data_IF_787486644687
#
_entry.id   IF_787486644687
#
_cell.length_a   1.000
_cell.length_b   1.000
_cell.length_c   1.000
_cell.angle_alpha   90.00
_cell.angle_beta   90.00
_cell.angle_gamma   90.00
#
_symmetry.space_group_name_H-M   'P 1'
#
loop_
_entity.id
_entity.type
_entity.pdbx_description
1 polymer ?
#
# COMPACT_ATOMS: atom_id res chain seq x y z
N UNK A 1 -5.11 -63.19 -9.03
CA UNK A 1 -4.55 -62.37 -8.20
C UNK A 1 -4.89 -60.88 -7.68
N UNK A 2 -5.87 -60.23 -6.77
CA UNK A 2 -5.99 -58.60 -6.76
C UNK A 2 -5.07 -58.28 -5.76
N UNK A 3 -4.28 -56.96 -5.95
CA UNK A 3 -3.61 -56.42 -5.43
C UNK A 3 -4.28 -56.01 -4.12
N UNK A 4 -3.05 -56.23 -2.65
CA UNK A 4 -3.78 -56.12 -1.85
C UNK A 4 -3.83 -54.38 -1.20
N UNK A 5 -4.81 -54.22 0.00
CA UNK A 5 -5.35 -52.50 -0.12
C UNK A 5 -4.34 -51.62 0.27
N UNK A 6 -3.26 -52.70 1.10
CA UNK A 6 -1.97 -51.78 1.30
C UNK A 6 -1.26 -50.95 0.44
N UNK A 7 -1.52 -51.21 -1.14
CA UNK A 7 -0.38 -51.27 -1.60
C UNK A 7 -1.50 -49.44 -2.41
N UNK A 8 -2.95 -49.81 -2.43
CA UNK A 8 -3.76 -48.34 -3.15
C UNK A 8 -3.73 -47.01 -2.32
N UNK A 9 -3.31 -47.11 -0.97
CA UNK A 9 -3.34 -46.29 0.12
C UNK A 9 -2.13 -45.54 -0.17
N UNK A 10 -0.68 -46.42 -0.20
CA UNK A 10 0.74 -46.11 -0.45
C UNK A 10 0.29 -44.95 -1.88
N UNK A 11 -0.22 -45.47 -2.78
CA UNK A 11 -0.20 -44.44 -3.83
C UNK A 11 -0.91 -43.15 -3.97
N UNK A 12 -2.72 -43.33 -3.10
CA UNK A 12 -3.18 -42.38 -2.90
C UNK A 12 -2.35 -41.26 -1.75
N UNK A 13 -1.35 -41.39 -0.68
CA UNK A 13 -0.54 -40.82 0.04
C UNK A 13 0.19 -39.93 -1.11
N UNK A 14 1.26 -40.95 -1.84
CA UNK A 14 2.12 -40.15 -2.59
C UNK A 14 1.63 -38.95 -3.68
N UNK A 15 0.17 -39.03 -3.90
CA UNK A 15 -0.28 -38.37 -4.64
C UNK A 15 -0.75 -37.20 -4.62
N UNK A 16 -1.71 -37.10 -2.95
CA UNK A 16 -1.80 -36.16 -2.38
C UNK A 16 -0.43 -35.08 -1.58
N UNK A 17 0.63 -35.76 -1.32
CA UNK A 17 2.02 -35.65 -0.67
C UNK A 17 2.22 -34.01 -2.01
N UNK A 18 2.52 -35.05 -3.56
CA UNK A 18 2.37 -33.94 -4.49
C UNK A 18 1.70 -32.72 -4.99
N UNK A 19 0.75 -33.20 -4.47
CA UNK A 19 -0.12 -31.62 -4.83
C UNK A 19 0.04 -30.76 -3.54
N UNK A 20 -0.09 -30.90 -2.79
CA UNK A 20 0.68 -30.34 -1.63
C UNK A 20 1.97 -29.47 -1.81
N UNK A 21 2.95 -30.20 -2.75
CA UNK A 21 4.37 -29.71 -2.78
C UNK A 21 4.51 -28.87 -3.56
N UNK A 22 3.58 -29.25 -5.09
CA UNK A 22 3.00 -28.17 -6.08
C UNK A 22 2.75 -27.16 -5.51
N UNK A 23 1.48 -27.22 -4.82
CA UNK A 23 0.48 -26.13 -4.54
C UNK A 23 1.73 -25.25 -3.61
N UNK A 24 2.46 -25.65 -2.92
CA UNK A 24 3.63 -25.16 -2.06
C UNK A 24 4.44 -24.45 -2.84
N UNK A 25 4.95 -25.01 -4.02
CA UNK A 25 5.84 -24.33 -4.92
C UNK A 25 5.39 -23.51 -5.68
N UNK A 26 3.97 -23.63 -6.34
CA UNK A 26 4.13 -22.78 -7.04
C UNK A 26 3.38 -21.31 -6.01
N UNK A 27 2.69 -21.43 -4.81
CA UNK A 27 2.77 -20.60 -3.88
C UNK A 27 4.26 -19.77 -3.30
N UNK A 28 5.55 -20.56 -3.43
CA UNK A 28 6.56 -20.01 -3.40
C UNK A 28 7.40 -19.28 -4.57
N UNK A 29 7.06 -19.34 -5.55
CA UNK A 29 7.36 -19.10 -6.99
C UNK A 29 6.31 -17.37 -7.56
N UNK A 30 5.04 -17.53 -6.72
CA UNK A 30 3.95 -16.60 -7.03
C UNK A 30 4.79 -14.99 -5.60
N UNK A 31 5.41 -15.58 -4.64
CA UNK A 31 6.19 -14.49 -4.10
C UNK A 31 7.28 -13.75 -4.50
N UNK A 32 7.82 -14.45 -5.84
CA UNK A 32 8.93 -14.17 -6.52
C UNK A 32 8.93 -13.10 -7.50
N UNK A 33 7.55 -13.12 -7.91
CA UNK A 33 7.54 -12.40 -9.33
C UNK A 33 7.29 -10.79 -8.28
N UNK A 34 8.19 -10.34 -8.40
CA UNK A 34 8.32 -8.61 -8.43
C UNK A 34 7.84 -7.92 -9.28
N UNK A 35 6.66 -8.01 -9.44
CA UNK A 35 5.63 -7.26 -10.71
C UNK A 35 6.47 -5.84 -10.18
N UNK A 36 7.22 -5.35 -11.67
CA UNK A 36 7.58 -3.59 -10.94
C UNK A 36 6.26 -2.90 -11.83
N UNK A 37 6.00 -1.75 -11.19
CA UNK A 37 5.17 -1.35 -11.73
C UNK A 37 5.41 0.33 -11.86
N UNK A 38 4.93 0.25 -13.55
CA UNK A 38 5.66 2.49 -13.72
C UNK A 38 4.51 3.02 -12.36
N UNK A 39 4.92 4.00 -12.83
CA UNK A 39 3.99 5.09 -11.70
C UNK A 39 4.21 6.79 -12.35
N UNK A 40 3.31 7.37 -12.42
CA UNK A 40 2.88 8.89 -12.92
C UNK A 40 2.67 9.33 -11.93
N UNK A 41 2.48 10.27 -11.71
CA UNK A 41 2.24 11.25 -10.23
C UNK A 41 1.88 12.82 -10.69
N UNK A 42 1.14 13.59 -10.95
CA UNK A 42 0.28 15.21 -11.13
C UNK A 42 -0.35 15.67 -10.31
N UNK A 43 0.15 16.49 -10.25
CA UNK A 43 -0.19 17.91 -9.08
C UNK A 43 -1.34 18.58 -10.02
N UNK A 44 -3.25 18.33 -10.00
CA UNK A 44 -3.91 18.82 -10.72
C UNK A 44 -4.74 19.64 -9.96
N UNK A 45 -5.55 20.15 -10.76
CA UNK A 45 -6.68 21.19 -10.09
C UNK A 45 -7.79 20.25 -9.78
N UNK A 46 -9.20 21.39 -9.59
CA UNK A 46 -10.44 20.47 -9.53
C UNK A 46 -11.05 20.34 -11.29
N UNK A 47 -10.64 21.46 -12.12
CA UNK A 47 -11.41 21.93 -12.65
C UNK A 47 -10.31 20.08 -14.24
N UNK A 48 -9.62 19.95 -13.85
CA UNK A 48 -8.63 18.54 -14.30
C UNK A 48 -9.42 17.18 -14.05
N UNK A 49 -9.34 17.73 -12.55
CA UNK A 49 -9.91 16.37 -11.86
C UNK A 49 -11.56 16.04 -12.82
N UNK A 50 -12.37 16.85 -13.02
CA UNK A 50 -13.97 16.87 -13.63
C UNK A 50 -13.15 16.34 -15.02
N UNK A 51 -12.82 17.03 -15.97
CA UNK A 51 -12.21 16.28 -16.94
C UNK A 51 -11.72 15.01 -17.47
N UNK A 52 -10.51 14.42 -16.48
CA UNK A 52 -10.12 13.64 -17.02
C UNK A 52 -10.85 12.43 -15.92
N UNK A 53 -12.22 12.65 -15.19
CA UNK A 53 -13.07 11.63 -14.43
C UNK A 53 -13.94 11.59 -15.67
N UNK A 54 -14.21 12.48 -16.39
CA UNK A 54 -15.77 12.24 -17.60
C UNK A 54 -14.87 10.86 -18.65
N UNK A 55 -13.66 11.75 -18.95
CA UNK A 55 -12.86 10.61 -20.18
C UNK A 55 -12.44 9.42 -19.25
N UNK A 56 -12.27 9.11 -17.89
CA UNK A 56 -12.28 8.27 -17.59
C UNK A 56 -13.66 7.18 -17.46
N UNK A 57 -14.72 7.48 -17.05
CA UNK A 57 -16.13 7.37 -17.24
C UNK A 57 -16.42 6.20 -18.26
N UNK A 58 -15.54 6.89 -19.67
CA UNK A 58 -15.74 6.34 -20.61
C UNK A 58 -15.25 5.12 -21.41
N UNK A 59 -14.11 4.64 -20.34
CA UNK A 59 -13.26 4.14 -20.89
C UNK A 59 -12.64 2.71 -19.53
N UNK A 60 -13.04 3.16 -18.20
CA UNK A 60 -12.35 2.44 -17.21
C UNK A 60 -13.69 2.44 -16.34
N UNK A 61 -13.48 1.22 -15.48
CA UNK A 61 -14.50 0.78 -14.29
C UNK A 61 -13.75 1.62 -12.69
N UNK A 62 -14.65 2.28 -12.11
CA UNK A 62 -14.59 2.45 -10.83
C UNK A 62 -14.03 1.29 -10.16
N UNK A 63 -13.13 0.81 -9.02
CA UNK A 63 -12.83 -0.11 -8.46
C UNK A 63 -14.15 -0.79 -7.92
N UNK A 64 -14.22 -1.42 -7.95
CA UNK A 64 -15.88 -2.47 -7.34
C UNK A 64 -15.77 -2.70 -5.93
N UNK A 65 -14.56 -2.15 -5.07
CA UNK A 65 -14.25 -2.39 -3.60
C UNK A 65 -14.47 -1.08 -3.15
N UNK A 66 -14.67 0.26 -4.01
CA UNK A 66 -14.96 1.74 -3.86
C UNK A 66 -16.55 1.52 -2.97
N UNK A 67 -16.48 2.30 -1.72
CA UNK A 67 -17.73 2.78 -1.58
C UNK A 67 -18.30 3.94 -2.19
N UNK A 68 -19.01 4.17 -3.04
CA UNK A 68 -19.65 5.12 -3.64
C UNK A 68 -18.66 6.18 -4.16
N UNK A 69 -17.99 4.96 -5.07
CA UNK A 69 -16.71 5.03 -6.30
C UNK A 69 -15.48 5.40 -5.39
N UNK A 70 -15.36 5.34 -3.82
CA UNK A 70 -13.83 6.58 -3.38
C UNK A 70 -13.61 5.32 -2.30
N UNK A 71 -12.85 5.95 -1.62
CA UNK A 71 -12.09 5.03 -0.52
C UNK A 71 -11.94 6.22 0.61
N UNK A 72 -12.06 6.04 1.98
CA UNK A 72 -11.47 7.02 2.98
C UNK A 72 -10.08 5.84 2.91
N UNK A 73 -9.11 6.69 2.99
CA UNK A 73 -7.92 6.01 3.87
C UNK A 73 -6.69 6.45 4.60
N UNK A 74 -7.02 5.59 5.86
CA UNK A 74 -6.22 6.00 6.54
C UNK A 74 -4.64 5.26 7.13
N UNK A 75 -3.55 5.82 7.17
CA UNK A 75 -2.32 5.67 6.94
C UNK A 75 -1.04 5.80 8.13
N UNK A 76 -0.89 5.00 9.14
CA UNK A 76 0.08 5.37 10.23
C UNK A 76 1.22 5.27 9.97
N UNK A 77 2.48 6.23 9.40
CA UNK A 77 3.47 6.05 9.00
C UNK A 77 4.70 6.17 10.17
N UNK A 78 5.38 4.66 10.14
CA UNK A 78 6.84 4.92 10.73
C UNK A 78 7.77 5.80 10.50
N UNK A 79 8.72 6.33 11.21
CA UNK A 79 9.86 6.79 11.10
C UNK A 79 10.67 6.72 12.35
N UNK A 80 12.30 7.17 12.10
CA UNK A 80 12.92 7.32 13.40
C UNK A 80 13.07 8.48 13.90
N UNK A 81 13.67 8.52 14.95
CA UNK A 81 13.84 10.08 15.76
C UNK A 81 14.71 11.20 14.66
N UNK A 82 15.78 10.37 13.74
CA UNK A 82 16.26 11.19 12.28
C UNK A 82 15.75 11.37 11.54
N UNK A 83 14.44 11.17 11.15
CA UNK A 83 13.34 11.51 10.04
C UNK A 83 14.24 10.72 8.69
N UNK A 84 14.63 9.37 8.81
CA UNK A 84 15.12 8.23 8.21
C UNK A 84 14.87 8.55 6.40
N UNK A 85 13.11 7.61 6.58
CA UNK A 85 12.77 7.43 5.42
C UNK A 85 12.05 9.01 5.06
N UNK A 86 11.59 10.12 5.43
CA UNK A 86 11.25 11.60 5.09
C UNK A 86 12.98 11.65 4.14
N UNK A 87 14.18 11.69 4.53
CA UNK A 87 15.23 12.36 4.12
C UNK A 87 15.12 11.25 3.02
N UNK A 88 15.65 10.12 3.60
CA UNK A 88 15.69 9.46 2.02
C UNK A 88 14.90 9.47 0.63
N UNK A 89 13.69 10.02 1.01
CA UNK A 89 12.64 10.33 0.35
C UNK A 89 12.95 11.52 -0.57
N UNK A 90 13.51 13.02 0.29
CA UNK A 90 13.42 14.16 -0.33
C UNK A 90 15.09 13.85 -1.04
N UNK A 91 16.10 13.38 -1.02
CA UNK A 91 17.67 13.13 -0.87
C UNK A 91 17.53 12.51 -2.77
N UNK A 92 16.18 11.54 -2.32
CA UNK A 92 16.12 10.59 -3.65
C UNK A 92 17.43 9.60 -3.78
N UNK A 93 17.60 9.06 -2.24
CA UNK A 93 18.40 7.51 -1.94
C UNK A 93 17.74 6.88 -2.71
N UNK A 94 18.86 6.20 -3.39
CA UNK A 94 18.60 4.75 -4.73
C UNK A 94 17.48 3.44 -3.64
N UNK A 95 18.12 3.75 -2.17
CA UNK A 95 17.86 2.34 -1.53
C UNK A 95 17.40 3.23 -0.33
N UNK A 96 15.72 2.35 -0.21
CA UNK A 96 14.82 3.08 0.48
C UNK A 96 13.92 2.21 0.99
N UNK A 97 13.04 2.21 2.34
CA UNK A 97 12.42 1.76 2.54
C UNK A 97 11.06 2.51 3.77
N UNK A 98 10.21 2.01 3.78
CA UNK A 98 8.50 2.90 4.39
C UNK A 98 7.62 1.78 5.20
N UNK A 99 7.66 1.83 6.31
CA UNK A 99 6.65 1.23 7.20
C UNK A 99 5.16 1.93 6.94
N UNK A 100 4.22 1.34 6.75
CA UNK A 100 2.72 2.10 7.56
C UNK A 100 2.03 0.64 7.41
N UNK A 101 0.96 1.33 8.53
CA UNK A 101 0.05 0.42 9.37
C UNK A 101 -1.29 0.95 8.05
N UNK A 102 -1.84 0.68 7.78
CA UNK A 102 -3.08 1.47 6.80
C UNK A 102 -4.94 0.93 7.04
N UNK A 103 -5.45 1.64 7.06
CA UNK A 103 -7.40 0.55 6.83
C UNK A 103 -7.96 1.38 6.23
N UNK A 104 -9.05 0.80 5.40
CA UNK A 104 -9.83 1.64 4.61
C UNK A 104 -11.21 2.00 5.30
N UNK A 105 -12.19 3.57 4.93
CA UNK A 105 -13.78 2.98 4.95
C UNK A 105 -14.09 3.40 6.57
N UNK A 106 -12.46 3.51 7.96
CA UNK A 106 -12.65 3.63 8.91
C UNK A 106 -13.41 1.71 9.55
N UNK A 107 -12.75 1.04 8.42
CA UNK A 107 -12.93 -0.58 9.02
C UNK A 107 -11.91 -1.02 9.97
N UNK A 108 -11.81 -1.09 11.21
CA UNK A 108 -10.41 -1.73 11.60
C UNK A 108 -10.38 -3.49 11.59
N UNK A 109 -11.50 -3.21 11.14
CA UNK A 109 -11.09 -5.42 10.99
C UNK A 109 -10.53 -5.76 10.13
N UNK A 110 -10.13 -5.05 9.18
CA UNK A 110 -8.87 -5.59 7.91
C UNK A 110 -7.65 -4.15 8.15
N UNK A 111 -6.54 -4.93 9.04
CA UNK A 111 -5.24 -3.20 8.98
C UNK A 111 -4.35 -4.12 8.43
N UNK A 112 -3.52 -3.49 7.15
CA UNK A 112 -2.85 -4.16 6.78
C UNK A 112 -1.40 -3.62 7.62
N UNK A 113 -0.10 -4.23 7.85
CA UNK A 113 1.21 -3.73 7.79
C UNK A 113 1.56 -3.51 6.34
N UNK A 114 1.85 -2.49 6.17
CA UNK A 114 2.64 -2.73 4.95
C UNK A 114 4.54 -2.13 4.54
N UNK A 115 5.22 -2.43 3.98
CA UNK A 115 6.60 -2.27 3.79
C UNK A 115 6.64 -1.87 2.20
N UNK A 116 7.12 -0.52 1.58
CA UNK A 116 7.28 -0.22 0.56
C UNK A 116 8.94 0.09 0.55
N UNK A 117 9.50 -1.15 0.04
CA UNK A 117 11.15 -0.65 -0.40
C UNK A 117 11.47 -0.06 -2.52
N UNK A 118 12.34 0.45 -2.34
CA UNK A 118 13.07 0.93 -3.95
C UNK A 118 14.31 0.96 -3.85
N UNK A 119 14.52 -0.30 -4.67
CA UNK A 119 15.91 -0.40 -5.23
C UNK A 119 16.49 0.00 -6.82
N UNK A 120 17.24 0.98 -6.90
CA UNK A 120 17.71 0.96 -8.37
C UNK A 120 16.37 1.01 -9.05
N UNK A 121 15.40 1.80 -8.68
CA UNK A 121 14.44 2.60 -9.53
C UNK A 121 13.36 1.11 -9.36
N UNK A 122 13.43 -0.04 -8.56
CA UNK A 122 12.66 -0.65 -8.46
C UNK A 122 11.99 -0.81 -7.18
N UNK A 123 10.41 -1.09 -7.68
CA UNK A 123 9.67 -0.70 -5.94
C UNK A 123 9.23 -2.45 -5.42
N UNK A 124 9.68 -3.04 -4.44
CA UNK A 124 8.86 -3.94 -4.21
C UNK A 124 7.54 -3.42 -2.88
N UNK A 125 6.56 -4.48 -2.80
CA UNK A 125 5.96 -3.84 -1.65
C UNK A 125 5.52 -5.22 -0.95
N UNK A 126 5.35 -5.58 0.37
CA UNK A 126 4.85 -6.73 1.51
C UNK A 126 3.96 -6.06 2.30
N UNK A 127 2.71 -7.12 2.39
CA UNK A 127 1.68 -6.68 3.52
C UNK A 127 1.57 -8.27 4.28
N UNK A 128 0.90 -7.56 5.84
CA UNK A 128 0.81 -8.30 6.46
C UNK A 128 -0.34 -7.89 7.39
N UNK A 129 -1.68 -8.89 7.72
CA UNK A 129 -2.80 -8.63 7.95
C UNK A 129 -2.67 -8.17 9.43
N UNK A 130 -2.97 -6.91 10.07
CA UNK A 130 -3.31 -6.92 12.00
C UNK A 130 -4.35 -7.26 12.20
N UNK A 131 -4.31 -7.38 13.78
CA UNK A 131 -5.50 -7.23 14.44
C UNK A 131 -5.76 -5.60 15.03
N UNK A 132 -6.70 -5.28 15.46
CA UNK A 132 -6.99 -3.69 16.41
C UNK A 132 -5.53 -3.78 17.46
N UNK A 133 -6.12 -4.97 18.12
CA UNK A 133 -4.98 -5.22 19.35
C UNK A 133 -4.05 -5.42 19.17
N UNK A 134 -3.42 -5.78 18.34
CA UNK A 134 -2.13 -5.93 18.01
C UNK A 134 -1.47 -4.04 17.40
N UNK A 135 -2.13 -3.42 17.03
CA UNK A 135 -2.00 -2.43 16.40
C UNK A 135 -2.03 -1.10 17.98
N UNK A 136 -2.79 -1.58 18.87
CA UNK A 136 -2.97 -0.96 20.19
C UNK A 136 -1.40 -1.28 20.88
N UNK A 137 -1.31 -2.31 20.73
CA UNK A 137 -0.01 -2.54 21.52
C UNK A 137 1.69 -2.41 20.80
N UNK A 138 1.34 -1.91 19.27
CA UNK A 138 2.18 -1.26 18.34
C UNK A 138 2.45 0.21 19.10
N UNK A 139 0.97 0.98 19.41
CA UNK A 139 1.02 2.39 19.94
C UNK A 139 1.35 2.42 20.83
N UNK A 140 1.28 1.66 22.12
CA UNK A 140 1.52 1.55 23.23
C UNK A 140 2.75 1.35 23.68
N UNK A 141 3.61 1.15 22.76
CA UNK A 141 5.05 0.68 22.58
C UNK A 141 5.56 -1.11 23.03
N UNK A 142 4.20 -1.33 23.43
CA UNK A 142 4.60 -2.97 23.47
C UNK A 142 4.57 -4.17 22.39
N UNK A 143 5.79 -4.28 21.94
CA UNK A 143 6.38 -4.68 20.74
C UNK A 143 7.05 -6.12 20.99
N UNK A 144 6.94 -6.86 22.11
CA UNK A 144 7.94 -7.93 22.38
C UNK A 144 6.99 -9.14 21.85
N UNK A 145 5.91 -8.96 22.02
CA UNK A 145 5.24 -10.29 21.06
C UNK A 145 5.43 -10.39 19.82
N UNK A 146 6.13 -9.35 18.84
CA UNK A 146 5.90 -9.24 17.36
C UNK A 146 7.63 -9.95 17.41
N UNK A 147 8.25 -10.77 18.28
CA UNK A 147 9.74 -11.39 18.07
C UNK A 147 9.30 -13.17 17.69
N UNK A 148 8.20 -13.29 17.88
CA UNK A 148 7.41 -14.66 17.94
C UNK A 148 6.48 -14.75 17.15
N UNK A 149 6.22 -13.84 16.24
CA UNK A 149 5.06 -13.93 15.43
C UNK A 149 5.16 -14.92 14.16
N UNK A 150 4.58 -15.42 13.37
CA UNK A 150 4.87 -16.29 12.56
C UNK A 150 4.36 -15.13 11.23
N UNK A 151 4.62 -14.21 10.93
CA UNK A 151 4.39 -12.98 9.96
C UNK A 151 6.18 -12.87 9.94
N UNK A 152 6.63 -12.97 8.79
CA UNK A 152 7.82 -12.16 8.66
C UNK A 152 8.14 -10.62 8.37
N UNK A 153 6.98 -10.20 7.99
CA UNK A 153 7.09 -8.58 7.62
C UNK A 153 6.42 -8.13 9.05
N UNK A 154 6.13 -8.81 10.27
CA UNK A 154 5.96 -8.70 11.39
C UNK A 154 6.98 -8.28 12.43
N UNK A 155 7.74 -9.85 12.02
CA UNK A 155 9.31 -9.68 13.10
C UNK A 155 10.09 -8.73 12.13
N UNK A 156 10.25 -8.36 10.72
CA UNK A 156 10.81 -7.63 10.30
C UNK A 156 10.63 -6.08 11.00
N UNK A 157 9.48 -5.73 10.93
CA UNK A 157 8.89 -4.12 11.51
C UNK A 157 9.60 -3.95 13.17
N UNK A 158 9.80 -5.47 13.78
CA UNK A 158 10.08 -5.80 15.21
C UNK A 158 11.49 -5.28 15.19
N UNK A 159 12.28 -5.91 14.39
CA UNK A 159 13.54 -5.37 14.21
C UNK A 159 13.78 -4.29 14.03
N UNK A 160 13.43 -3.32 13.16
CA UNK A 160 13.61 -1.90 13.01
C UNK A 160 13.34 -1.13 13.74
N UNK A 161 12.51 -0.85 14.44
CA UNK A 161 11.66 -0.84 15.51
C UNK A 161 13.14 -0.60 16.87
N UNK A 162 13.68 -2.10 17.21
CA UNK A 162 14.68 -2.28 17.89
C UNK A 162 15.62 -1.73 17.81
N UNK A 163 16.34 -1.83 16.52
CA UNK A 163 17.57 -1.70 16.06
C UNK A 163 17.74 -0.03 15.20
N UNK A 164 17.09 0.46 15.16
CA UNK A 164 16.72 1.59 14.19
C UNK A 164 15.61 3.03 15.00
N UNK A 165 15.39 2.24 16.18
CA UNK A 165 14.04 2.94 16.75
C UNK A 165 13.19 3.58 15.87
N UNK A 166 12.35 2.90 14.40
CA UNK A 166 11.59 3.21 14.30
C UNK A 166 10.29 3.30 15.23
N UNK A 167 9.47 4.11 14.75
CA UNK A 167 8.28 4.46 16.01
C UNK A 167 6.88 4.62 14.65
N UNK A 168 5.70 4.62 15.25
CA UNK A 168 4.82 5.81 14.78
C UNK A 168 5.41 6.98 15.11
N UNK A 169 4.71 7.87 13.56
CA UNK A 169 5.57 9.30 13.55
C UNK A 169 4.21 10.54 12.55
N UNK A 170 3.33 9.66 11.77
CA UNK A 170 2.64 10.62 11.27
C UNK A 170 1.06 9.65 10.59
N UNK A 171 0.00 10.30 11.31
CA UNK A 171 -1.28 9.65 10.64
C UNK A 171 -1.37 10.59 9.31
N UNK A 172 -1.63 9.88 8.33
CA UNK A 172 -2.11 10.33 6.16
C UNK A 172 -3.14 9.62 6.60
N UNK A 173 -4.75 10.88 6.16
CA UNK A 173 -5.83 10.39 6.26
C UNK A 173 -5.93 11.12 4.25
N UNK A 174 -6.49 10.14 3.56
CA UNK A 174 -7.08 10.97 2.09
C UNK A 174 -8.47 10.65 1.74
N UNK A 175 -8.88 11.15 1.00
CA UNK A 175 -9.87 10.34 -0.11
C UNK A 175 -9.28 10.05 -1.19
N UNK A 176 -9.42 8.74 -1.86
CA UNK A 176 -9.19 8.46 -2.91
C UNK A 176 -10.59 7.83 -3.98
N UNK A 177 -10.47 8.11 -4.83
CA UNK A 177 -11.30 7.98 -5.82
C UNK A 177 -10.66 6.87 -6.98
N UNK A 178 -10.74 5.33 -6.91
CA UNK A 178 -9.93 4.35 -8.19
C UNK A 178 -11.03 4.21 -9.28
N UNK A 179 -9.92 4.42 -10.17
CA UNK A 179 -10.51 3.65 -11.40
C UNK A 179 -9.57 2.13 -11.77
N UNK A 180 -9.97 1.53 -12.39
CA UNK A 180 -9.13 0.24 -13.29
C UNK A 180 -9.50 0.07 -14.27
N UNK A 181 -8.36 0.15 -15.23
CA UNK A 181 -8.35 -0.84 -16.73
C UNK A 181 -7.63 -1.85 -17.03
N UNK A 182 -8.17 -3.37 -17.29
CA UNK A 182 -7.88 -4.10 -17.22
C UNK A 182 -6.47 -4.42 -18.20
N UNK A 183 -6.90 -4.01 -19.28
CA UNK A 183 -5.35 -4.28 -20.22
C UNK A 183 -4.03 -3.19 -19.98
N UNK A 184 -2.98 -3.99 -19.75
CA UNK A 184 -2.26 -2.91 -19.03
C UNK A 184 -1.86 -3.09 -17.54
N UNK A 185 -3.18 -3.45 -16.85
CA UNK A 185 -2.75 -3.82 -15.57
C UNK A 185 -3.29 -2.15 -14.79
N UNK A 186 -3.60 -1.14 -15.89
CA UNK A 186 -3.67 0.12 -15.20
C UNK A 186 -4.40 0.77 -13.90
N UNK A 187 -3.98 1.26 -13.35
CA UNK A 187 -4.94 1.69 -12.17
C UNK A 187 -4.70 3.59 -12.12
N UNK A 188 -5.64 4.04 -12.04
CA UNK A 188 -5.69 5.95 -12.33
C UNK A 188 -6.67 6.01 -10.88
N UNK A 189 -6.02 7.16 -10.01
CA UNK A 189 -6.29 7.46 -8.91
C UNK A 189 -6.21 8.75 -8.69
N UNK A 190 -7.37 9.07 -7.98
CA UNK A 190 -7.35 10.58 -7.69
C UNK A 190 -7.10 10.36 -6.07
N UNK A 191 -6.15 11.48 -5.58
CA UNK A 191 -5.57 11.37 -4.13
C UNK A 191 -6.39 12.75 -4.02
N UNK A 192 -7.06 13.22 -2.86
CA UNK A 192 -7.17 14.33 -2.40
C UNK A 192 -7.82 14.40 -0.87
N UNK A 193 -7.74 15.63 -0.68
CA UNK A 193 -8.35 16.06 1.21
C UNK A 193 -7.01 15.30 1.60
N UNK A 194 -5.96 15.71 1.91
CA UNK A 194 -4.91 15.08 2.87
C UNK A 194 -4.78 15.54 3.61
N UNK A 195 -4.73 14.92 4.76
CA UNK A 195 -4.80 15.17 6.38
C UNK A 195 -4.10 14.67 7.03
N UNK A 196 -3.34 15.27 8.35
CA UNK A 196 -2.42 15.02 9.17
C UNK A 196 -3.60 14.78 10.60
N UNK A 197 -3.21 14.04 11.68
CA UNK A 197 -3.66 13.81 12.62
C UNK A 197 -2.12 14.44 13.75
N UNK A 198 -3.02 15.10 15.08
CA UNK A 198 -1.69 15.74 15.87
C UNK A 198 -1.15 14.58 16.88
N UNK A 199 -1.57 13.53 16.83
CA UNK A 199 -1.63 12.39 17.68
C UNK A 199 -1.56 11.08 16.97
N UNK A 200 -0.47 10.67 17.13
CA UNK A 200 -0.54 9.01 16.62
C UNK A 200 -1.38 7.80 17.03
N UNK A 201 -1.33 8.19 18.34
CA UNK A 201 -2.09 7.22 19.27
C UNK A 201 -3.99 7.25 19.18
N UNK A 202 -3.90 8.54 18.23
CA UNK A 202 -5.36 8.29 17.96
C UNK A 202 -5.68 7.71 16.46
N UNK A 203 -4.42 7.05 15.86
CA UNK A 203 -4.97 5.73 15.04
C UNK A 203 -6.24 5.35 14.39
N UNK A 204 -6.58 4.58 15.39
CA UNK A 204 -7.66 3.62 15.75
C UNK A 204 -9.22 4.44 16.15
N UNK A 205 -8.90 5.80 16.44
CA UNK A 205 -10.04 6.47 16.84
C UNK A 205 -10.73 6.73 15.62
N UNK A 206 -12.23 6.48 15.42
CA UNK A 206 -12.86 7.12 14.45
C UNK A 206 -13.14 8.65 14.14
N UNK A 207 -13.43 9.10 15.74
CA UNK A 207 -13.35 10.49 16.07
C UNK A 207 -11.62 11.42 15.85
N UNK A 208 -10.74 10.82 15.25
CA UNK A 208 -9.56 11.72 15.30
C UNK A 208 -9.59 12.92 14.57
N UNK A 209 -9.15 14.14 15.42
CA UNK A 209 -8.92 15.61 14.78
C UNK A 209 -7.54 15.36 13.86
N UNK A 210 -8.22 15.97 13.09
CA UNK A 210 -7.23 15.95 11.50
C UNK A 210 -7.76 17.18 11.04
N UNK A 211 -5.96 18.07 10.51
CA UNK A 211 -5.95 18.99 9.97
C UNK A 211 -5.71 18.98 8.70
N UNK A 212 -6.18 19.87 7.92
CA UNK A 212 -5.31 19.75 6.12
C UNK A 212 -3.49 19.64 6.27
N UNK A 213 -3.02 18.84 5.33
CA UNK A 213 -1.48 18.98 5.34
C UNK A 213 -1.24 19.88 3.43
N UNK A 214 -1.73 21.34 4.15
CA UNK A 214 -1.64 22.45 3.05
C UNK A 214 -2.42 22.06 2.12
N UNK A 215 -1.83 23.15 1.20
CA UNK A 215 -2.50 23.25 -0.19
C UNK A 215 -2.45 22.01 -1.04
N UNK A 216 -2.38 20.98 -0.85
CA UNK A 216 -1.62 19.48 -1.50
C UNK A 216 -2.59 19.40 -3.76
N UNK A 217 -3.18 20.27 -3.08
CA UNK A 217 -4.45 20.27 -4.27
C UNK A 217 -4.80 18.64 -4.79
N UNK A 218 -4.89 18.26 -6.05
CA UNK A 218 -5.26 17.04 -5.95
C UNK A 218 -4.49 15.80 -7.07
N UNK A 219 -4.22 14.73 -6.48
CA UNK A 219 -3.05 14.27 -6.81
C UNK A 219 -3.61 13.04 -8.01
N UNK A 220 -3.29 13.24 -9.14
CA UNK A 220 -3.52 12.44 -9.95
C UNK A 220 -2.12 10.94 -10.17
N UNK A 221 -2.50 9.70 -9.69
CA UNK A 221 -1.57 8.98 -9.75
C UNK A 221 -1.78 7.56 -10.91
N UNK A 222 -1.07 7.53 -12.04
CA UNK A 222 -1.42 6.67 -12.77
C UNK A 222 -0.17 5.44 -12.80
N UNK A 223 -0.76 4.30 -12.43
CA UNK A 223 0.18 3.10 -12.81
C UNK A 223 -0.11 1.70 -13.29
N UNK A 224 0.94 1.33 -14.11
CA UNK A 224 0.46 0.39 -15.29
C UNK A 224 1.93 -0.61 -14.74
N UNK A 225 1.69 -2.21 -15.79
CA UNK A 225 3.07 -2.69 -15.64
C UNK A 225 3.58 -2.58 -16.44
N UNK A 226 3.93 -3.16 -17.59
CA UNK A 226 4.50 -3.61 -18.75
C UNK A 226 4.21 -1.75 -20.08
N UNK A 227 2.98 -2.07 -20.11
CA UNK A 227 2.37 -0.61 -20.93
C UNK A 227 1.36 -0.02 -20.96
N UNK A 228 1.49 1.67 -21.10
CA UNK A 228 0.21 2.16 -20.59
C UNK A 228 -0.28 2.07 -22.37
N UNK A 229 -1.45 1.75 -21.97
CA UNK A 229 -2.68 1.87 -23.29
C UNK A 229 -3.05 3.60 -23.45
N UNK A 230 -2.69 3.60 -25.15
CA UNK A 230 -3.08 4.99 -25.48
C UNK A 230 -4.23 5.69 -25.29
N UNK A 231 -5.05 4.88 -24.83
CA UNK A 231 -6.58 5.44 -24.08
C UNK A 231 -6.41 5.98 -23.02
N UNK A 232 -5.75 5.48 -22.25
CA UNK A 232 -6.05 6.24 -20.47
C UNK A 232 -4.66 7.26 -20.75
N UNK A 233 -3.46 6.96 -21.69
CA UNK A 233 -2.91 8.09 -21.47
C UNK A 233 -3.37 9.27 -22.15
N UNK A 234 -4.16 9.14 -23.30
CA UNK A 234 -5.15 9.85 -23.29
C UNK A 234 -6.19 11.23 -22.82
N UNK A 235 -6.96 9.82 -22.04
CA UNK A 235 -7.87 9.63 -20.96
C UNK A 235 -6.84 10.83 -19.75
N UNK A 236 -5.95 10.69 -19.67
CA UNK A 236 -5.27 11.68 -18.24
C UNK A 236 -4.40 12.25 -18.53
N UNK A 237 -4.19 12.87 -19.87
CA UNK A 237 -3.37 13.88 -20.56
C UNK A 237 -4.27 15.07 -20.00
N UNK A 238 -2.71 16.55 -19.70
CA UNK A 238 -3.51 17.75 -19.39
C UNK A 238 -2.60 17.96 -19.43
N UNK A 239 -2.80 19.57 -20.73
CA UNK A 239 -1.80 20.55 -20.83
C UNK A 239 -1.01 21.49 -19.94
N UNK A 240 0.16 21.47 -19.19
CA UNK A 240 0.84 22.55 -18.64
C UNK A 240 1.20 21.42 -17.18
N UNK A 241 0.40 19.99 -17.54
CA UNK A 241 0.75 19.93 -15.85
C UNK A 241 2.08 18.23 -16.02
N UNK A 242 3.10 18.79 -15.06
CA UNK A 242 4.38 18.10 -14.91
C UNK A 242 3.82 17.15 -14.06
N UNK A 243 5.15 16.19 -14.28
CA UNK A 243 5.11 14.98 -13.26
C UNK A 243 5.97 15.45 -11.73
N UNK A 244 5.46 14.82 -10.77
CA UNK A 244 5.93 15.46 -9.73
C UNK A 244 6.35 14.09 -8.95
N UNK A 245 7.13 14.04 -7.99
CA UNK A 245 7.58 13.74 -7.14
C UNK A 245 6.89 13.53 -5.77
N UNK A 246 5.39 13.68 -5.77
CA UNK A 246 4.59 14.03 -4.44
C UNK A 246 4.76 12.71 -3.85
N UNK A 247 4.61 13.21 -2.57
CA UNK A 247 4.80 12.39 -1.04
C UNK A 247 3.68 12.29 -0.28
N UNK A 248 2.63 11.73 0.28
CA UNK A 248 2.15 12.49 1.38
C UNK A 248 2.19 12.54 2.55
N UNK A 249 3.06 11.35 2.78
CA UNK A 249 3.83 11.22 4.06
C UNK A 249 4.74 12.51 4.35
N UNK A 250 5.58 12.81 3.56
CA UNK A 250 6.17 14.65 3.25
C UNK A 250 5.88 15.47 3.88
N UNK A 251 4.38 15.49 2.45
CA UNK A 251 3.12 16.65 3.37
C UNK A 251 2.91 16.71 4.28
N UNK A 252 2.69 15.46 5.11
CA UNK A 252 2.06 15.65 6.60
C UNK A 252 2.87 16.05 7.37
N UNK A 253 4.41 15.58 7.20
CA UNK A 253 5.70 15.58 8.13
C UNK A 253 5.87 17.25 7.97
N UNK A 254 5.26 18.13 7.90
CA UNK A 254 5.13 19.35 7.67
C UNK A 254 4.73 19.70 9.26
N UNK A 255 3.18 19.58 9.01
CA UNK A 255 1.99 20.23 9.57
C UNK A 255 1.88 19.21 10.60
N UNK A 256 2.20 17.47 10.96
CA UNK A 256 2.34 17.14 12.06
C UNK A 256 3.26 16.44 12.44
#
# INVERSE_FOLDING_TARGET
>A
MFPSTRQKDLKKNRKYGRIQESDRREKRVSLLETHYRHEWKHAINYTDLLVIRQRLRAVAKPDEHARDGQYLIRSLYFDNARDKALREKIDGVNMREKFRIRYYNGDTTLIHLEKKSRRSGLGTKYSAVLSAEEVRKILDGDIDWMRGCDRPLVQELYCKMRNQGLRPKTIVDYVREPYVFRPGNVRVTFDRDIRTALSCGDFLNPECVTIPAGDAGIILEVKWDEFLPDIIRDAVWMPGRRETAFSKYAQCRIYG
#
